data_IF_004032309737
#
_entry.id   IF_004032309737
#
_cell.length_a   1.000
_cell.length_b   1.000
_cell.length_c   1.000
_cell.angle_alpha   90.00
_cell.angle_beta   90.00
_cell.angle_gamma   90.00
#
_symmetry.space_group_name_H-M   'P 1'
#
loop_
_entity.id
_entity.type
_entity.pdbx_description
1 polymer ?
#
# COMPACT_ATOMS: atom_id res chain seq x y z
N UNK A 1 1.56 -0.03 -4.09
CA UNK A 1 1.64 -2.05 -4.09
C UNK A 1 2.73 -2.34 -5.16
N UNK A 2 3.27 -1.77 -5.71
CA UNK A 2 4.12 -1.81 -7.02
C UNK A 2 5.86 -1.68 -5.81
N UNK A 3 5.82 -0.55 -4.98
CA UNK A 3 7.42 -0.03 -4.39
C UNK A 3 7.44 -1.32 -2.99
N UNK A 4 6.46 -1.98 -2.53
CA UNK A 4 6.20 -2.97 -1.23
C UNK A 4 6.69 -4.15 -1.56
N UNK A 5 6.53 -4.69 -3.17
CA UNK A 5 7.04 -5.74 -3.40
C UNK A 5 7.93 -5.61 -4.15
N UNK A 6 8.85 -4.65 -4.76
CA UNK A 6 10.40 -3.96 -4.84
C UNK A 6 11.18 -3.92 -3.50
N UNK A 7 10.27 -4.08 -2.35
CA UNK A 7 10.73 -3.61 -1.03
C UNK A 7 10.77 -4.59 0.04
N UNK A 8 10.74 -5.82 -0.32
CA UNK A 8 10.18 -7.51 0.47
C UNK A 8 10.27 -7.25 2.24
N UNK A 9 11.40 -6.74 2.55
CA UNK A 9 11.23 -6.46 3.65
C UNK A 9 10.72 -5.44 4.64
N UNK A 10 10.11 -3.92 3.67
CA UNK A 10 9.16 -3.31 4.00
C UNK A 10 7.86 -3.55 3.95
N UNK A 11 7.38 -4.64 2.89
CA UNK A 11 6.15 -5.45 3.01
C UNK A 11 6.15 -6.43 4.45
N UNK A 12 6.94 -6.76 4.98
CA UNK A 12 7.29 -8.11 6.13
C UNK A 12 7.18 -6.85 7.12
N UNK A 13 7.69 -6.12 7.72
CA UNK A 13 7.36 -5.90 8.79
C UNK A 13 6.27 -4.50 8.74
N UNK A 14 5.39 -4.51 7.45
CA UNK A 14 4.61 -3.55 7.37
C UNK A 14 3.30 -4.80 7.40
N UNK A 15 3.33 -6.08 7.05
CA UNK A 15 2.31 -7.24 7.46
C UNK A 15 2.47 -7.48 8.89
N UNK A 16 3.93 -7.63 9.79
CA UNK A 16 3.73 -7.78 10.73
C UNK A 16 3.15 -7.06 11.63
N UNK A 17 2.91 -5.26 11.48
CA UNK A 17 2.48 -4.71 12.05
C UNK A 17 0.89 -4.73 12.11
N UNK A 18 0.81 -5.12 10.77
CA UNK A 18 -0.75 -5.21 10.62
C UNK A 18 -1.15 -6.58 11.43
N UNK A 19 -0.69 -7.79 11.51
CA UNK A 19 -1.10 -8.73 12.18
C UNK A 19 -0.80 -8.97 13.81
N UNK A 20 -0.13 -7.73 14.41
CA UNK A 20 -0.33 -7.47 16.01
C UNK A 20 -1.13 -6.74 16.45
N UNK A 21 -1.55 -5.46 15.42
CA UNK A 21 -2.67 -4.86 15.64
C UNK A 21 -4.50 -5.22 15.41
N UNK A 22 -4.47 -5.93 14.42
CA UNK A 22 -5.58 -6.54 14.20
C UNK A 22 -5.62 -8.08 14.31
N UNK A 23 -4.89 -8.54 14.69
CA UNK A 23 -4.91 -10.05 15.10
C UNK A 23 -5.14 -11.37 13.66
N UNK A 24 -5.02 -12.35 14.03
CA UNK A 24 -5.02 -13.33 13.14
C UNK A 24 -6.53 -13.50 12.32
N UNK A 25 -7.21 -13.68 12.35
CA UNK A 25 -8.84 -13.71 11.88
C UNK A 25 -9.74 -12.54 11.62
N UNK A 26 -9.38 -11.15 12.32
CA UNK A 26 -10.39 -9.99 11.99
C UNK A 26 -10.09 -9.10 10.60
N UNK A 27 -11.02 -8.61 10.21
CA UNK A 27 -10.70 -7.86 8.91
C UNK A 27 -10.12 -6.41 9.13
N UNK A 28 -9.58 -6.08 8.65
CA UNK A 28 -9.14 -4.63 8.93
C UNK A 28 -10.21 -3.39 8.90
N UNK A 29 -9.99 -2.62 9.95
CA UNK A 29 -11.29 -1.95 10.08
C UNK A 29 -10.65 -0.33 10.28
N UNK A 30 -11.17 0.83 9.93
CA UNK A 30 -10.55 2.15 9.61
C UNK A 30 -10.32 2.14 10.99
N UNK A 31 -10.86 1.81 12.37
CA UNK A 31 -10.94 2.14 13.22
C UNK A 31 -9.34 1.98 13.81
N UNK A 32 -8.80 0.71 13.06
CA UNK A 32 -7.59 0.20 12.77
C UNK A 32 -5.87 0.88 12.50
N UNK A 33 -6.84 1.93 11.68
CA UNK A 33 -5.91 2.89 10.81
C UNK A 33 -4.82 3.96 11.70
N UNK A 34 -5.59 4.19 12.79
CA UNK A 34 -4.96 5.07 13.46
C UNK A 34 -3.68 4.82 14.43
N UNK A 35 -3.76 3.13 14.44
CA UNK A 35 -2.77 2.02 15.43
C UNK A 35 -1.73 1.73 14.36
N UNK A 36 -1.80 2.19 13.01
CA UNK A 36 -0.45 1.51 12.04
C UNK A 36 0.16 2.37 11.61
N UNK A 37 1.36 3.20 12.59
CA UNK A 37 2.05 4.13 12.05
C UNK A 37 2.86 4.06 10.76
N UNK A 38 3.67 2.33 10.56
CA UNK A 38 4.25 2.06 9.80
C UNK A 38 3.38 2.17 7.95
N UNK A 39 2.21 1.86 8.19
CA UNK A 39 1.67 1.76 7.07
C UNK A 39 1.18 2.92 6.66
N UNK A 40 1.01 4.09 7.60
CA UNK A 40 0.65 5.60 7.24
C UNK A 40 2.03 6.24 6.90
N UNK A 41 3.35 5.50 7.70
CA UNK A 41 4.67 6.30 6.73
C UNK A 41 5.01 5.48 5.32
N UNK A 42 4.64 4.13 5.17
CA UNK A 42 4.44 3.43 3.62
C UNK A 42 3.71 4.46 2.64
N UNK A 43 2.48 4.79 2.98
CA UNK A 43 1.39 5.39 2.16
C UNK A 43 2.18 7.02 1.87
N UNK A 44 2.51 7.76 2.64
CA UNK A 44 3.34 9.07 2.97
C UNK A 44 4.49 8.95 2.09
N UNK A 45 5.16 7.86 2.07
CA UNK A 45 6.20 8.17 1.41
C UNK A 45 5.95 7.47 -0.06
N UNK A 46 5.49 6.75 -0.43
CA UNK A 46 4.60 6.25 -1.47
C UNK A 46 4.44 7.58 -2.41
N UNK A 47 3.64 8.70 -1.71
CA UNK A 47 2.76 10.37 -2.11
C UNK A 47 3.98 10.98 -1.85
N UNK A 48 5.27 10.71 -1.29
CA UNK A 48 6.49 11.74 -1.35
C UNK A 48 7.11 11.47 -3.04
N UNK A 49 7.06 10.03 -3.03
CA UNK A 49 7.83 10.06 -4.34
C UNK A 49 7.20 9.68 -5.97
N UNK A 50 5.49 9.53 -5.61
CA UNK A 50 4.58 9.10 -6.80
C UNK A 50 3.63 10.27 -6.39
N UNK A 51 3.40 11.53 -6.48
CA UNK A 51 2.55 12.08 -6.25
C UNK A 51 1.62 12.18 -7.53
N UNK A 52 0.20 11.74 -7.23
CA UNK A 52 -0.96 11.47 -8.27
C UNK A 52 -1.25 12.78 -9.22
N UNK A 53 -1.08 13.41 -8.63
CA UNK A 53 -1.19 15.37 -9.23
C UNK A 53 0.12 16.17 -8.88
N UNK A 54 1.59 15.77 -9.54
CA UNK A 54 2.48 16.84 -9.37
C UNK A 54 2.55 18.08 -10.12
N UNK A 55 1.98 18.44 -10.52
CA UNK A 55 1.35 20.30 -10.90
C UNK A 55 0.45 20.81 -10.30
N UNK A 56 -0.37 20.07 -9.81
CA UNK A 56 -1.59 20.18 -8.92
C UNK A 56 -2.47 20.56 -9.88
N UNK A 57 -4.16 21.26 -9.68
CA UNK A 57 -4.66 22.35 -10.80
C UNK A 57 -4.38 23.21 -10.48
N UNK A 58 -4.08 23.93 -11.92
CA UNK A 58 -3.69 25.44 -12.12
C UNK A 58 -4.81 26.01 -11.40
N UNK A 59 -4.00 27.39 -10.92
CA UNK A 59 -4.39 28.77 -10.19
C UNK A 59 -4.05 30.02 -10.55
N UNK A 60 -5.14 30.66 -10.59
CA UNK A 60 -5.10 31.78 -11.56
C UNK A 60 -5.60 32.85 -10.05
N UNK A 61 -4.75 33.89 -9.92
CA UNK A 61 -5.29 34.99 -9.09
C UNK A 61 -5.85 36.57 -9.93
N UNK A 62 -6.62 36.74 -9.72
CA UNK A 62 -7.56 37.90 -10.03
C UNK A 62 -6.85 39.32 -9.95
N UNK A 63 -5.98 39.21 -8.81
CA UNK A 63 -5.50 40.30 -7.91
C UNK A 63 -3.72 39.55 -7.46
N UNK A 64 -2.97 41.06 -7.14
CA UNK A 64 -1.58 40.65 -6.14
C UNK A 64 -2.07 40.05 -4.51
N UNK A 65 -1.76 38.81 -4.69
CA UNK A 65 -2.20 38.03 -3.31
C UNK A 65 -0.89 37.81 -2.81
N UNK A 66 -0.93 37.75 -1.56
CA UNK A 66 0.61 36.76 -0.84
C UNK A 66 -0.76 35.39 -0.74
N UNK A 67 0.66 34.40 -1.14
CA UNK A 67 -0.18 33.12 -1.40
C UNK A 67 -0.57 32.40 0.17
N UNK A 68 -2.12 32.02 0.19
CA UNK A 68 -2.39 31.26 1.17
C UNK A 68 -3.49 29.83 1.38
N UNK A 69 -2.65 29.12 1.80
CA UNK A 69 -3.61 27.42 1.47
C UNK A 69 -4.89 27.26 1.41
N UNK A 70 -5.61 28.06 0.60
CA UNK A 70 -7.51 27.64 0.78
C UNK A 70 -7.93 26.79 -0.27
N UNK A 71 -7.25 26.44 -1.52
CA UNK A 71 -7.97 25.06 -1.89
C UNK A 71 -6.77 23.85 -1.69
N UNK A 72 -7.14 22.82 -0.53
CA UNK A 72 -6.61 21.22 -0.44
C UNK A 72 -7.75 20.70 -0.81
N UNK A 73 -7.71 19.38 -1.38
CA UNK A 73 -8.45 18.78 -2.26
C UNK A 73 -10.21 18.33 -0.71
N UNK A 74 -10.88 18.32 -0.90
CA UNK A 74 -12.00 18.08 0.05
C UNK A 74 -12.59 16.83 0.57
N UNK A 75 -11.43 15.62 -0.96
CA UNK A 75 -11.90 14.69 -0.30
C UNK A 75 -10.57 13.96 0.28
N UNK A 76 -9.81 14.44 0.26
CA UNK A 76 -8.51 13.69 1.41
C UNK A 76 -9.05 13.31 2.36
N UNK A 77 -10.12 13.70 3.15
CA UNK A 77 -10.14 12.12 4.30
C UNK A 77 -11.17 11.07 4.60
N UNK A 78 -11.75 11.33 2.78
CA UNK A 78 -12.21 9.69 2.44
C UNK A 78 -11.13 9.15 1.35
N UNK A 79 -10.27 9.95 0.81
CA UNK A 79 -9.39 8.84 -0.31
C UNK A 79 -7.99 8.64 0.55
N UNK A 80 -7.84 9.31 1.84
CA UNK A 80 -7.19 8.39 2.92
C UNK A 80 -7.60 7.10 3.89
N UNK A 81 -8.82 7.12 3.80
CA UNK A 81 -9.32 6.25 4.80
C UNK A 81 -9.34 4.70 3.48
N UNK A 82 -9.83 5.03 1.99
CA UNK A 82 -9.83 3.82 1.40
C UNK A 82 -8.58 3.93 0.92
N UNK A 83 -7.42 4.48 0.57
CA UNK A 83 -5.91 3.75 0.11
C UNK A 83 -5.65 3.02 1.57
N UNK A 84 -5.58 3.73 2.83
CA UNK A 84 -5.05 2.31 3.87
C UNK A 84 -6.01 1.67 4.30
N UNK A 85 -7.64 1.32 3.77
CA UNK A 85 -8.18 0.09 4.10
C UNK A 85 -7.54 -0.84 2.76
N UNK A 86 -7.52 -0.51 1.71
CA UNK A 86 -7.08 -1.14 0.86
C UNK A 86 -5.42 -1.44 0.68
N UNK A 87 -4.64 -1.09 0.94
CA UNK A 87 -3.02 -1.11 0.87
C UNK A 87 -2.96 -2.28 2.05
N UNK A 88 -3.49 -1.66 3.65
CA UNK A 88 -3.64 -3.08 4.17
C UNK A 88 -4.26 -4.32 4.35
N UNK A 89 -5.61 -4.54 3.43
CA UNK A 89 -6.17 -5.49 3.02
C UNK A 89 -4.88 -6.33 2.16
N UNK A 90 -4.53 -5.61 1.40
CA UNK A 90 -3.96 -6.05 0.13
C UNK A 90 -2.56 -6.91 1.01
N UNK A 91 -1.77 -5.81 1.76
CA UNK A 91 -0.83 -6.67 2.31
C UNK A 91 -1.21 -7.79 3.34
N UNK A 92 -1.68 -7.35 3.92
CA UNK A 92 -2.26 -8.60 5.09
C UNK A 92 -2.22 -9.84 4.69
N UNK A 93 -3.70 -10.12 3.73
CA UNK A 93 -3.96 -11.21 3.38
C UNK A 93 -3.55 -11.95 2.09
N UNK A 94 -2.75 -11.20 0.88
CA UNK A 94 -1.98 -12.16 0.30
C UNK A 94 -0.20 -12.22 0.12
N UNK A 95 0.22 -13.12 -0.14
CA UNK A 95 1.67 -12.81 -0.90
C UNK A 95 1.47 -12.66 -2.11
N UNK A 96 2.72 -12.34 -2.69
CA UNK A 96 2.44 -11.46 -4.09
C UNK A 96 3.40 -12.04 -4.88
N UNK A 97 3.51 -12.53 -5.95
CA UNK A 97 4.63 -12.84 -6.95
C UNK A 97 4.49 -12.03 -8.57
N UNK A 98 5.22 -11.50 -8.93
CA UNK A 98 5.44 -11.14 -10.34
C UNK A 98 4.65 -12.21 -11.28
N UNK A 99 3.81 -11.32 -12.32
CA UNK A 99 3.62 -11.97 -13.33
C UNK A 99 4.40 -12.79 -14.17
N UNK A 100 4.64 -13.68 -15.01
CA UNK A 100 5.89 -14.58 -15.96
C UNK A 100 7.18 -14.35 -15.00
N UNK A 101 7.56 -14.33 -13.83
CA UNK A 101 8.60 -14.90 -13.30
C UNK A 101 10.18 -13.45 -13.22
N UNK A 102 9.37 -12.71 -13.68
CA UNK A 102 9.66 -10.74 -13.58
C UNK A 102 10.28 -10.94 -12.61
N UNK A 103 12.10 -10.42 -12.46
CA UNK A 103 12.63 -10.14 -11.42
C UNK A 103 12.26 -8.76 -10.49
N UNK A 104 12.71 -8.62 -9.36
CA UNK A 104 12.00 -7.30 -8.80
C UNK A 104 13.10 -6.28 -9.61
N UNK A 105 14.35 -6.28 -10.11
CA UNK A 105 15.04 -5.29 -10.73
C UNK A 105 14.90 -5.08 -12.43
N UNK A 106 13.83 -5.79 -12.87
CA UNK A 106 13.39 -5.48 -14.40
C UNK A 106 12.08 -4.65 -14.54
N UNK A 107 11.78 -4.80 -12.96
CA UNK A 107 10.28 -4.13 -13.18
C UNK A 107 10.21 -2.30 -13.38
N UNK A 108 9.95 -2.41 -14.45
CA UNK A 108 9.98 -0.76 -14.83
C UNK A 108 9.39 0.44 -13.93
N UNK A 109 9.19 1.22 -13.28
CA UNK A 109 9.29 1.88 -12.34
C UNK A 109 8.87 3.57 -13.28
N UNK A 110 8.92 3.89 -14.59
CA UNK A 110 8.44 4.93 -15.33
C UNK A 110 7.21 5.28 -15.46
N UNK A 111 6.48 6.60 -15.33
CA UNK A 111 5.49 7.50 -14.99
C UNK A 111 5.04 7.84 -16.41
N UNK A 112 3.75 7.53 -16.84
CA UNK A 112 2.80 8.26 -17.52
C UNK A 112 2.56 9.44 -17.18
N UNK A 113 2.89 10.94 -17.92
CA UNK A 113 1.97 12.04 -17.01
C UNK A 113 1.08 12.29 -17.92
N UNK A 114 0.45 13.15 -16.85
CA UNK A 114 -1.00 13.63 -17.20
C UNK A 114 -1.80 14.45 -15.93
N UNK A 115 -3.20 14.34 -16.46
CA UNK A 115 -4.11 15.00 -14.89
C UNK A 115 -3.64 13.99 -14.09
N UNK A 116 -3.28 12.82 -13.82
CA UNK A 116 -2.72 11.47 -12.81
C UNK A 116 -1.48 11.14 -13.34
N UNK A 117 -0.77 11.15 -12.06
CA UNK A 117 0.32 10.16 -12.31
C UNK A 117 -0.02 9.14 -12.30
N UNK A 118 0.55 7.93 -13.48
CA UNK A 118 0.55 6.41 -13.00
C UNK A 118 1.55 5.89 -13.98
N UNK A 119 1.94 4.36 -13.34
CA UNK A 119 2.53 3.53 -14.22
C UNK A 119 2.64 3.67 -15.33
N UNK A 120 3.85 3.70 -16.64
CA UNK A 120 3.63 3.54 -17.76
C UNK A 120 3.52 1.95 -18.01
N UNK A 121 4.17 1.54 -17.36
CA UNK A 121 3.66 -0.26 -17.88
C UNK A 121 2.88 -0.47 -16.33
N UNK A 122 1.69 -1.04 -16.22
CA UNK A 122 0.96 -1.45 -15.30
C UNK A 122 1.62 -2.37 -14.63
N UNK A 123 1.38 -3.15 -12.83
CA UNK A 123 1.90 -4.02 -12.49
C UNK A 123 1.13 -4.90 -12.64
N UNK A 124 1.66 -6.01 -12.66
CA UNK A 124 0.88 -7.68 -13.09
C UNK A 124 1.42 -8.60 -11.77
N UNK A 125 0.66 -8.37 -10.78
CA UNK A 125 1.30 -9.38 -10.18
C UNK A 125 -0.27 -10.39 -9.49
N UNK A 126 -0.04 -11.79 -8.99
CA UNK A 126 -0.69 -12.78 -8.67
C UNK A 126 -0.83 -12.74 -7.28
N UNK A 127 -2.04 -12.62 -6.46
CA UNK A 127 -2.36 -12.76 -4.98
C UNK A 127 -2.25 -14.30 -4.95
N UNK A 128 -1.49 -14.45 -4.12
CA UNK A 128 -1.24 -15.97 -3.45
C UNK A 128 -1.65 -15.80 -1.94
N UNK A 129 -2.40 -16.80 -1.67
CA UNK A 129 -3.05 -16.99 -0.19
C UNK A 129 -2.66 -17.30 0.85
N UNK A 130 -2.05 -16.04 1.56
CA UNK A 130 -1.03 -16.49 2.80
C UNK A 130 -1.60 -16.94 3.82
N UNK A 131 -2.84 -16.30 4.09
CA UNK A 131 -3.32 -17.05 5.26
C UNK A 131 -3.41 -18.80 5.14
N UNK A 132 -3.69 -19.62 4.29
CA UNK A 132 -3.92 -20.72 3.93
C UNK A 132 -2.27 -21.37 3.70
N UNK A 133 -1.64 -20.81 3.74
CA UNK A 133 -0.04 -21.22 3.72
C UNK A 133 0.26 -21.47 5.40
N UNK A 134 0.05 -20.37 6.15
CA UNK A 134 0.08 -20.44 7.63
C UNK A 134 -0.89 -21.39 8.29
N UNK A 135 -1.91 -20.79 8.28
CA UNK A 135 -2.86 -22.41 8.99
C UNK A 135 -2.64 -23.49 8.34
N UNK A 136 -2.15 -24.14 7.43
CA UNK A 136 -1.49 -25.24 6.61
C UNK A 136 -0.61 -25.73 7.74
N UNK A 137 0.45 -24.41 7.64
CA UNK A 137 1.56 -24.48 8.82
C UNK A 137 1.44 -25.25 10.25
N UNK A 138 0.30 -24.82 10.49
CA UNK A 138 -0.25 -24.55 11.84
C UNK A 138 -0.66 -25.95 12.21
N UNK A 139 -1.86 -26.12 11.42
CA UNK A 139 -2.63 -27.25 10.86
C UNK A 139 -1.42 -28.77 11.32
N UNK A 140 -0.25 -28.95 10.37
CA UNK A 140 0.84 -29.99 10.85
C UNK A 140 1.89 -29.72 11.28
N UNK A 141 2.08 -28.89 12.13
CA UNK A 141 2.94 -28.60 13.29
C UNK A 141 2.65 -29.17 14.79
N UNK A 142 1.26 -29.51 14.74
CA UNK A 142 0.78 -29.90 16.05
C UNK A 142 1.07 -31.89 15.57
N UNK A 143 0.84 -32.04 14.34
CA UNK A 143 1.20 -33.69 14.25
C UNK A 143 2.63 -34.24 14.48
N UNK A 144 3.77 -33.05 14.94
CA UNK A 144 5.03 -33.17 14.74
C UNK A 144 5.73 -33.00 16.47
N UNK A 145 4.81 -33.15 17.56
CA UNK A 145 4.77 -33.02 19.05
C UNK A 145 5.09 -34.54 19.48
N UNK A 146 5.14 -35.55 18.70
CA UNK A 146 5.18 -37.29 19.83
C UNK A 146 5.89 -37.97 18.26
N UNK A 147 7.34 -37.90 18.55
CA UNK A 147 8.43 -38.87 17.91
C UNK A 147 9.54 -38.31 18.54
#
# INVERSE_FOLDING_TARGET
MTELLLNPEKLLIARYELMSVVGENAQVQESDISKLPLLQAVIKEIFRNHPPVPLLIPRKTKINVEVNGRRICPCMPLASRMLHLTVATLVRNFDWKFENGIKSEEVDMKEMFGLSLHKEIPLKAIPLDFMLKIKWISLFNDDFKMY
#
